data_IF_570333266089
#
_entry.id   IF_570333266089
#
_cell.length_a   1.000
_cell.length_b   1.000
_cell.length_c   1.000
_cell.angle_alpha   90.00
_cell.angle_beta   90.00
_cell.angle_gamma   90.00
#
_symmetry.space_group_name_H-M   'P 1'
#
loop_
_entity.id
_entity.type
_entity.pdbx_description
1 polymer ?
#
# COMPACT_ATOMS: atom_id res chain seq x y z
N UNK A 1 -4.85 -27.40 0.98
CA UNK A 1 -3.86 -26.72 1.47
C UNK A 1 -4.84 -24.81 1.91
N UNK A 2 -4.92 -24.50 3.14
CA UNK A 2 -5.28 -23.27 2.94
C UNK A 2 -4.17 -22.10 2.95
N UNK A 3 -4.25 -20.70 1.98
CA UNK A 3 -2.76 -20.53 1.93
C UNK A 3 -3.45 -19.52 3.17
N UNK A 4 -3.03 -18.88 4.51
CA UNK A 4 -3.58 -18.10 5.27
C UNK A 4 -3.55 -16.68 4.80
N UNK A 5 -2.33 -16.75 4.31
CA UNK A 5 -2.26 -15.17 3.88
C UNK A 5 -2.85 -14.82 1.98
N UNK A 6 -3.16 -15.85 1.29
CA UNK A 6 -4.13 -16.08 0.45
C UNK A 6 -5.69 -14.98 0.84
N UNK A 7 -6.32 -16.48 1.98
CA UNK A 7 -7.43 -15.82 2.58
C UNK A 7 -7.35 -14.30 3.42
N UNK A 8 -6.24 -14.07 3.75
CA UNK A 8 -6.45 -12.75 4.56
C UNK A 8 -6.27 -11.34 3.69
N UNK A 9 -5.27 -11.48 2.24
CA UNK A 9 -5.70 -10.63 1.42
C UNK A 9 -6.62 -10.60 0.91
N UNK A 10 -7.12 -11.64 0.26
CA UNK A 10 -8.46 -11.77 -0.40
C UNK A 10 -9.75 -11.05 0.35
N UNK A 11 -9.78 -11.39 1.57
CA UNK A 11 -11.00 -10.68 3.05
C UNK A 11 -10.39 -9.45 3.07
N UNK A 12 -9.41 -8.94 3.38
CA UNK A 12 -9.43 -7.43 3.11
C UNK A 12 -9.55 -6.79 2.18
N UNK A 13 -9.00 -7.05 0.87
CA UNK A 13 -9.46 -6.50 -0.45
C UNK A 13 -11.23 -6.49 -0.53
N UNK A 14 -11.86 -8.17 -0.34
CA UNK A 14 -13.39 -7.84 -0.29
C UNK A 14 -13.79 -6.98 0.69
N UNK A 15 -13.30 -6.50 1.81
CA UNK A 15 -13.65 -5.25 2.89
C UNK A 15 -13.56 -4.08 2.12
N UNK A 16 -12.98 -3.84 1.53
CA UNK A 16 -12.36 -2.56 0.89
C UNK A 16 -13.05 -2.29 -0.56
N UNK A 17 -13.69 -3.67 -1.20
CA UNK A 17 -14.69 -3.75 -2.40
C UNK A 17 -15.94 -3.21 -1.50
N UNK A 18 -16.37 -3.38 -0.84
CA UNK A 18 -17.38 -3.38 -0.33
C UNK A 18 -17.83 -2.66 0.38
N UNK A 19 -16.83 -2.01 1.51
CA UNK A 19 -17.06 -0.65 2.14
C UNK A 19 -16.48 0.45 0.54
N UNK A 20 -16.71 0.32 -0.87
CA UNK A 20 -16.78 1.11 -1.96
C UNK A 20 -15.42 2.06 -1.80
N UNK A 21 -14.17 1.83 -0.90
CA UNK A 21 -13.34 3.00 -0.76
C UNK A 21 -12.30 3.04 -1.35
N UNK A 22 -13.04 2.05 -2.74
CA UNK A 22 -11.27 2.07 -3.88
C UNK A 22 -12.33 3.04 -5.30
N UNK A 23 -13.46 3.42 -5.16
CA UNK A 23 -13.69 4.84 -5.39
C UNK A 23 -13.47 6.18 -5.04
N UNK A 24 -13.07 6.02 -3.43
CA UNK A 24 -12.68 7.09 -2.84
C UNK A 24 -11.21 7.57 -2.63
N UNK A 25 -10.60 6.21 -2.36
CA UNK A 25 -9.34 6.12 -1.69
C UNK A 25 -8.15 5.67 -3.11
N UNK A 26 -6.89 6.35 -3.27
CA UNK A 26 -6.03 5.32 -4.16
C UNK A 26 -5.70 3.88 -3.72
N UNK A 27 -6.18 2.91 -3.57
CA UNK A 27 -6.06 1.03 -3.08
C UNK A 27 -6.74 0.41 -4.35
N UNK A 28 -5.45 -0.38 -4.34
CA UNK A 28 -6.31 -1.80 -5.47
C UNK A 28 -7.32 -2.44 -5.81
N UNK A 29 -8.47 -2.08 -6.59
CA UNK A 29 -9.35 -2.86 -7.26
C UNK A 29 -9.28 -4.57 -7.08
N UNK A 30 -10.00 -4.95 -6.19
CA UNK A 30 -10.30 -6.21 -6.46
C UNK A 30 -11.64 -6.57 -7.37
N UNK A 31 -11.07 -7.09 -9.04
CA UNK A 31 -11.82 -7.43 -9.95
C UNK A 31 -12.46 -8.82 -9.56
N UNK A 32 -11.86 -9.54 -9.17
CA UNK A 32 -12.48 -11.41 -9.16
C UNK A 32 -11.13 -11.93 -8.78
N UNK A 33 -11.59 -13.10 -8.27
CA UNK A 33 -10.65 -14.47 -8.35
C UNK A 33 -10.26 -14.98 -9.80
N UNK A 34 -9.01 -15.79 -9.94
CA UNK A 34 -9.05 -15.98 -11.38
C UNK A 34 -8.41 -17.72 -10.96
N UNK A 35 -8.96 -18.08 -11.71
CA UNK A 35 -8.66 -19.96 -11.57
C UNK A 35 -7.46 -20.03 -12.69
N UNK A 36 -6.52 -20.92 -12.80
CA UNK A 36 -5.38 -21.52 -13.92
C UNK A 36 -5.00 -22.63 -13.79
N UNK A 37 -5.69 -23.00 -14.73
CA UNK A 37 -5.31 -25.08 -14.73
C UNK A 37 -5.92 -25.77 -13.35
N UNK A 38 -5.66 -26.66 -12.94
CA UNK A 38 -6.43 -27.46 -12.19
C UNK A 38 -6.37 -26.72 -10.38
N UNK A 39 -5.43 -26.50 -10.53
CA UNK A 39 -4.69 -25.99 -8.71
C UNK A 39 -4.25 -24.49 -8.44
N UNK A 40 -4.32 -23.55 -9.40
CA UNK A 40 -3.74 -22.56 -9.13
C UNK A 40 -5.11 -21.54 -8.41
N UNK A 41 -5.04 -20.78 -8.03
CA UNK A 41 -6.20 -19.72 -7.58
C UNK A 41 -5.36 -18.44 -7.47
N UNK A 42 -5.55 -17.18 -8.14
CA UNK A 42 -5.27 -16.08 -7.76
C UNK A 42 -6.11 -14.73 -7.70
N UNK A 43 -5.85 -13.66 -7.31
CA UNK A 43 -6.61 -12.39 -7.26
C UNK A 43 -6.33 -11.21 -8.29
N UNK A 44 -7.29 -11.31 -9.00
CA UNK A 44 -7.52 -10.17 -10.54
C UNK A 44 -7.74 -8.50 -9.50
N UNK A 45 -6.82 -7.81 -10.22
CA UNK A 45 -6.25 -6.64 -9.02
C UNK A 45 -6.30 -5.30 -9.98
N UNK A 46 -6.60 -4.55 -9.57
CA UNK A 46 -6.06 -3.14 -10.60
C UNK A 46 -4.61 -2.98 -10.43
N UNK A 47 -3.68 -2.82 -11.19
CA UNK A 47 -2.56 -2.66 -11.45
C UNK A 47 -2.34 -0.98 -11.21
N UNK A 48 -1.71 -0.99 -9.86
CA UNK A 48 -1.35 -0.04 -9.65
C UNK A 48 0.48 0.25 -10.27
N UNK A 49 0.23 1.54 -11.48
CA UNK A 49 1.61 1.61 -11.75
C UNK A 49 2.59 2.34 -10.94
N UNK A 50 3.70 2.17 -11.07
CA UNK A 50 4.69 2.84 -10.67
C UNK A 50 5.06 4.04 -11.72
N UNK A 51 6.05 5.17 -11.41
CA UNK A 51 6.70 6.30 -11.88
C UNK A 51 7.71 6.18 -12.30
N UNK A 52 8.31 6.40 -13.66
CA UNK A 52 9.88 6.13 -14.26
C UNK A 52 11.21 7.06 -13.01
N UNK A 53 10.36 7.53 -12.08
CA UNK A 53 11.32 8.34 -11.18
C UNK A 53 11.33 6.81 -9.65
N UNK A 54 10.62 5.98 -9.71
CA UNK A 54 10.49 5.00 -8.46
C UNK A 54 9.44 4.31 -8.64
N UNK A 55 9.49 2.71 -7.84
CA UNK A 55 8.77 1.73 -8.05
C UNK A 55 8.25 1.93 -6.76
N UNK A 56 8.79 2.56 -5.88
CA UNK A 56 8.42 2.66 -4.02
C UNK A 56 9.26 3.56 -3.24
N UNK A 57 8.66 3.55 -2.14
CA UNK A 57 9.02 5.22 -0.93
C UNK A 57 10.95 4.82 -1.02
N UNK A 58 11.20 3.75 -1.25
CA UNK A 58 12.75 4.06 -0.96
C UNK A 58 13.51 4.22 -2.50
N UNK A 59 12.85 4.40 -2.83
CA UNK A 59 13.33 4.73 -4.26
C UNK A 59 14.38 6.03 -4.07
N UNK A 60 15.55 5.77 -4.47
CA UNK A 60 16.47 7.30 -4.20
C UNK A 60 15.40 8.72 -5.11
N UNK A 61 15.26 8.87 -6.11
CA UNK A 61 14.96 9.62 -6.65
C UNK A 61 13.26 10.30 -6.05
N UNK A 62 12.62 9.10 -5.73
CA UNK A 62 11.48 9.73 -4.52
C UNK A 62 11.91 10.14 -3.48
N UNK A 63 13.06 9.82 -3.03
CA UNK A 63 13.56 10.19 -1.71
C UNK A 63 14.04 11.78 -1.67
N UNK A 64 14.40 12.12 -2.79
CA UNK A 64 15.01 13.63 -3.27
C UNK A 64 13.91 14.55 -3.80
N UNK A 65 12.30 14.03 -3.62
CA UNK A 65 11.00 14.54 -4.15
C UNK A 65 10.92 15.47 -2.65
N UNK A 66 11.58 16.43 -1.53
CA UNK A 66 11.34 16.67 -0.37
C UNK A 66 10.13 17.63 -0.35
N UNK A 67 9.47 18.02 -1.89
CA UNK A 67 8.25 18.64 -1.74
C UNK A 67 7.20 18.20 -1.47
N UNK A 68 7.11 16.86 -2.17
CA UNK A 68 6.14 15.53 -2.08
C UNK A 68 5.66 14.93 -0.88
N UNK A 69 6.83 14.74 -0.13
CA UNK A 69 6.78 14.06 1.23
C UNK A 69 5.45 14.35 1.78
N UNK A 70 5.63 15.80 2.31
CA UNK A 70 4.24 16.21 3.57
C UNK A 70 3.04 15.68 2.65
N UNK A 71 2.82 15.63 1.10
CA UNK A 71 1.33 15.34 0.69
C UNK A 71 1.16 13.77 0.31
N UNK A 72 2.46 13.14 0.33
CA UNK A 72 2.01 11.53 0.73
C UNK A 72 2.02 11.26 2.25
N UNK A 73 2.59 11.96 3.07
CA UNK A 73 1.79 11.65 4.25
C UNK A 73 0.62 11.66 4.91
N UNK A 74 0.36 12.81 4.02
CA UNK A 74 -1.14 13.16 4.31
C UNK A 74 -2.14 12.36 3.52
N UNK A 75 -1.88 11.76 2.06
CA UNK A 75 -2.79 11.04 1.77
C UNK A 75 -2.55 9.15 1.86
N UNK A 76 -1.26 8.88 2.89
CA UNK A 76 -1.38 7.75 3.28
C UNK A 76 -2.01 7.33 4.92
N UNK A 77 -1.98 8.34 5.23
CA UNK A 77 -2.39 8.82 6.67
C UNK A 77 -3.76 8.89 6.35
N UNK A 78 -4.46 9.54 5.44
CA UNK A 78 -5.99 9.58 5.71
C UNK A 78 -6.62 8.21 4.74
N UNK A 79 -5.81 7.34 3.90
CA UNK A 79 -5.63 5.98 3.59
C UNK A 79 -6.32 5.27 4.73
N UNK A 80 -5.36 5.10 5.32
CA UNK A 80 -5.20 4.36 7.06
C UNK A 80 -6.25 4.56 7.72
N UNK A 81 -6.46 6.01 7.94
CA UNK A 81 -7.54 6.33 8.79
C UNK A 81 -9.42 5.76 8.44
N UNK A 82 -9.47 5.98 7.39
CA UNK A 82 -10.68 5.21 6.39
C UNK A 82 -10.76 3.98 6.81
N UNK A 83 -9.89 3.21 6.50
CA UNK A 83 -9.40 1.75 6.29
C UNK A 83 -9.71 1.01 8.12
N UNK A 84 -9.41 1.99 8.74
CA UNK A 84 -9.19 1.61 10.03
C UNK A 84 -11.62 2.17 10.50
N UNK A 85 -11.60 3.26 9.80
CA UNK A 85 -13.07 3.56 10.16
C UNK A 85 -13.97 2.78 9.79
N UNK A 86 -13.78 1.80 9.02
CA UNK A 86 -14.27 1.03 8.29
C UNK A 86 -14.27 -0.88 9.06
N UNK A 87 -13.10 -0.81 10.21
CA UNK A 87 -12.90 -1.88 11.18
C UNK A 87 -11.76 -2.73 10.04
N UNK A 88 -11.04 -2.00 8.78
CA UNK A 88 -10.26 -2.64 7.73
C UNK A 88 -8.84 -2.78 8.20
N UNK A 89 -8.04 -3.96 8.46
CA UNK A 89 -6.63 -3.88 9.13
C UNK A 89 -5.82 -3.91 7.52
N UNK A 90 -5.18 -3.14 7.22
CA UNK A 90 -4.58 -3.10 5.75
C UNK A 90 -3.59 -4.27 6.12
N UNK A 91 -2.93 -4.91 6.81
CA UNK A 91 -2.17 -5.84 6.82
C UNK A 91 -0.83 -5.06 7.43
N UNK A 92 0.27 -5.51 5.88
CA UNK A 92 1.70 -5.17 6.20
C UNK A 92 1.87 -4.15 5.78
N UNK A 93 2.59 -3.41 7.01
CA UNK A 93 2.46 -1.28 7.03
C UNK A 93 4.03 -1.32 6.29
N UNK A 94 4.41 -1.72 4.99
CA UNK A 94 6.25 -1.51 5.30
C UNK A 94 5.78 -0.42 3.30
N UNK A 95 7.32 0.30 3.61
CA UNK A 95 6.89 1.52 2.36
C UNK A 95 7.39 0.70 1.04
N UNK A 96 7.13 -0.99 0.87
CA UNK A 96 7.63 -1.23 -0.63
C UNK A 96 5.82 -1.80 -0.80
N UNK A 97 5.19 -1.63 0.32
CA UNK A 97 3.63 -1.48 -0.37
C UNK A 97 3.18 -0.34 -0.55
N UNK A 98 3.96 0.49 -0.45
CA UNK A 98 2.98 1.92 -1.47
C UNK A 98 3.97 1.99 -2.43
N UNK A 99 2.79 2.26 -3.99
CA UNK A 99 3.00 2.69 -4.99
C UNK A 99 2.78 4.50 -4.96
N UNK A 100 3.56 5.04 -5.64
CA UNK A 100 3.61 6.24 -6.10
C UNK A 100 3.65 6.58 -7.26
N UNK A 101 1.96 6.99 -7.57
CA UNK A 101 1.28 6.95 -9.18
C UNK A 101 1.36 8.59 -9.36
N UNK A 102 2.75 8.54 -10.42
CA UNK A 102 2.62 9.90 -11.27
C UNK A 102 1.96 9.97 -12.97
N UNK A 103 1.35 9.24 -13.18
CA UNK A 103 0.49 8.60 -14.13
C UNK A 103 1.69 8.39 -14.95
N UNK A 104 1.50 7.15 -15.72
CA UNK A 104 2.27 6.46 -17.21
C UNK A 104 3.37 5.84 -16.66
N UNK A 105 3.26 4.93 -16.16
CA UNK A 105 4.59 3.98 -16.92
C UNK A 105 5.12 2.48 -15.57
N UNK A 106 5.19 1.57 -16.48
CA UNK A 106 5.43 0.02 -15.30
C UNK A 106 6.78 0.20 -14.44
N UNK A 107 6.24 -0.84 -13.20
CA UNK A 107 7.52 -2.27 -13.08
C UNK A 107 6.92 -2.33 -11.95
N UNK A 108 6.51 -3.78 -11.39
CA UNK A 108 6.23 -4.41 -9.81
C UNK A 108 7.45 -5.66 -9.51
N UNK A 109 8.06 -4.97 -8.20
CA UNK A 109 8.61 -6.43 -7.71
C UNK A 109 7.74 -6.48 -6.40
N UNK A 110 7.00 -7.50 -6.19
CA UNK A 110 6.05 -8.02 -4.83
C UNK A 110 7.62 -7.95 -4.04
N UNK A 111 7.55 -7.82 -2.73
CA UNK A 111 8.72 -8.53 -1.38
C UNK A 111 7.80 -8.65 -0.14
N UNK A 112 7.19 -10.13 -0.06
CA UNK A 112 6.95 -10.63 1.53
C UNK A 112 7.86 -10.61 2.64
N UNK A 113 7.43 -10.00 3.68
CA UNK A 113 8.24 -9.89 4.93
C UNK A 113 7.51 -9.60 6.05
N UNK A 114 7.51 -11.02 6.77
CA UNK A 114 6.40 -11.35 8.27
C UNK A 114 6.69 -10.28 9.46
N UNK A 115 6.07 -9.36 9.56
CA UNK A 115 5.98 -9.04 11.06
C UNK A 115 4.62 -8.63 11.60
N UNK A 116 4.11 -8.97 12.20
CA UNK A 116 2.46 -8.91 12.97
C UNK A 116 2.00 -7.52 12.86
N UNK A 117 1.02 -7.62 12.91
CA UNK A 117 -0.61 -6.31 12.60
C UNK A 117 -1.39 -6.63 13.46
N UNK A 118 -1.68 -5.15 14.60
CA UNK A 118 -2.21 -4.56 15.05
C UNK A 118 -2.38 -2.79 14.30
N UNK A 119 -3.47 -2.95 15.05
CA UNK A 119 -3.97 -0.76 15.14
C UNK A 119 -2.78 -0.23 15.30
N UNK A 120 -1.70 -0.53 16.43
CA UNK A 120 -1.00 -0.01 16.97
C UNK A 120 0.60 0.30 15.94
N UNK A 121 0.85 -0.97 15.45
CA UNK A 121 1.67 -1.16 14.70
C UNK A 121 1.35 -0.15 13.31
N UNK A 122 0.14 0.16 12.82
CA UNK A 122 0.01 0.27 11.60
C UNK A 122 0.37 2.42 12.02
N UNK A 123 -0.21 3.11 13.03
CA UNK A 123 0.24 4.44 13.75
C UNK A 123 1.75 4.20 13.80
N UNK A 124 2.54 2.86 14.10
CA UNK A 124 4.05 2.94 14.11
C UNK A 124 4.74 3.11 12.59
N UNK A 125 4.18 2.45 11.72
CA UNK A 125 4.16 3.10 10.42
C UNK A 125 4.31 3.61 9.55
N UNK A 126 3.05 5.00 10.16
CA UNK A 126 2.54 5.74 9.32
C UNK A 126 4.02 6.80 10.38
N UNK A 127 4.50 6.33 12.14
CA UNK A 127 5.29 7.25 12.12
C UNK A 127 6.86 7.11 11.81
N UNK A 128 6.60 5.86 11.09
CA UNK A 128 8.02 5.75 10.33
C UNK A 128 8.06 6.37 8.78
N UNK A 129 6.82 6.19 8.16
CA UNK A 129 6.57 7.44 7.12
C UNK A 129 7.87 8.01 6.96
N UNK A 130 8.19 9.16 8.01
CA UNK A 130 9.53 10.15 7.96
C UNK A 130 10.67 9.80 7.81
N UNK A 131 10.83 8.13 7.99
CA UNK A 131 12.25 7.55 8.43
C UNK A 131 12.23 6.95 6.72
N UNK A 132 11.26 6.50 6.26
CA UNK A 132 11.37 5.91 4.76
C UNK A 132 11.64 7.01 4.11
N UNK A 133 11.08 8.39 3.99
CA UNK A 133 11.37 9.33 3.74
C UNK A 133 11.84 10.77 4.34
N UNK A 134 13.36 10.32 4.60
CA UNK A 134 14.47 11.35 5.51
C UNK A 134 14.04 12.27 4.64
N UNK A 135 13.52 13.63 5.08
CA UNK A 135 13.70 15.20 4.49
C UNK A 135 14.27 16.06 5.94
N UNK A 136 15.81 16.61 5.05
CA UNK A 136 16.66 17.46 5.86
C UNK A 136 16.45 18.73 5.69
N UNK A 137 15.10 18.97 5.12
CA UNK A 137 14.17 20.61 5.56
C UNK A 137 13.85 20.80 6.34
N UNK A 138 13.30 19.56 7.04
CA UNK A 138 12.30 19.25 8.25
C UNK A 138 13.05 19.64 9.86
N UNK A 139 14.37 19.42 9.57
CA UNK A 139 15.23 19.52 10.83
C UNK A 139 15.27 21.58 11.12
N UNK A 140 15.00 22.24 10.36
CA UNK A 140 15.21 23.61 10.68
C UNK A 140 14.41 24.25 10.88
N UNK A 141 12.93 23.78 11.68
CA UNK A 141 12.03 24.49 11.79
C UNK A 141 11.67 23.77 13.60
#
# INVERSE_FOLDING_TARGET
MREPEFERELCTLWCIYKAGLANRFRVPRLHSIVVSGETTIGLLMTLVTSSDIGTHLRSPSLQERYELHKRWEEQLTAIVKELHAQDIVWGDVHPMNVAIDFGDMNNVEFVDDDKRENTESYWQGIRMFQEWLPNPQRRSQ
#
